data_IF_866559818801
#
_entry.id   IF_866559818801
#
_cell.length_a   1.000
_cell.length_b   1.000
_cell.length_c   1.000
_cell.angle_alpha   90.00
_cell.angle_beta   90.00
_cell.angle_gamma   90.00
#
_symmetry.space_group_name_H-M   'P 1'
#
loop_
_entity.id
_entity.type
_entity.pdbx_description
1 polymer ?
#
# COMPACT_ATOMS: atom_id res chain seq x y z
N UNK A 1 -47.42 -17.21 30.69
CA UNK A 1 -45.86 -16.60 30.96
C UNK A 1 -44.88 -17.80 30.50
N UNK A 2 -44.20 -17.55 29.77
CA UNK A 2 -43.41 -18.17 29.12
C UNK A 2 -41.73 -18.81 30.42
N UNK A 3 -41.60 -19.94 30.42
CA UNK A 3 -40.04 -20.04 31.56
C UNK A 3 -39.45 -20.09 30.64
N UNK A 4 -38.15 -18.99 31.34
CA UNK A 4 -37.03 -18.90 30.85
C UNK A 4 -35.86 -19.60 31.62
N UNK A 5 -34.86 -20.41 30.56
CA UNK A 5 -34.35 -20.81 31.07
C UNK A 5 -32.28 -19.85 30.99
N UNK A 6 -31.77 -20.34 31.15
CA UNK A 6 -30.69 -19.78 31.13
C UNK A 6 -29.65 -20.66 30.59
N UNK A 7 -28.99 -20.82 29.70
CA UNK A 7 -27.91 -22.07 29.64
C UNK A 7 -26.17 -20.99 29.91
N UNK A 8 -25.87 -21.53 31.07
CA UNK A 8 -24.74 -20.72 31.84
C UNK A 8 -23.68 -21.63 31.54
N UNK A 9 -23.94 -22.91 31.59
CA UNK A 9 -22.28 -23.93 31.29
C UNK A 9 -22.07 -23.68 30.22
N UNK A 10 -20.45 -23.41 29.91
CA UNK A 10 -19.80 -22.91 28.79
C UNK A 10 -18.78 -24.82 28.57
N UNK A 11 -18.53 -25.24 27.44
CA UNK A 11 -17.99 -26.25 27.15
C UNK A 11 -16.96 -26.29 26.27
N UNK A 12 -16.53 -24.89 25.97
CA UNK A 12 -15.56 -24.41 25.28
C UNK A 12 -14.20 -23.85 25.64
N UNK A 13 -14.47 -22.96 26.85
CA UNK A 13 -13.28 -22.11 27.55
C UNK A 13 -13.22 -22.71 28.85
N UNK A 14 -11.50 -22.19 29.70
CA UNK A 14 -11.55 -22.02 30.94
C UNK A 14 -12.04 -21.28 31.41
N UNK A 15 -12.41 -21.83 33.15
CA UNK A 15 -12.83 -21.13 33.92
C UNK A 15 -12.34 -18.93 34.01
N UNK A 16 -10.78 -19.14 33.78
CA UNK A 16 -10.30 -18.20 33.94
C UNK A 16 -10.69 -17.07 32.48
N UNK A 17 -10.99 -17.16 31.31
CA UNK A 17 -11.26 -17.22 30.32
C UNK A 17 -12.92 -16.35 30.56
N UNK A 18 -13.89 -17.34 30.82
CA UNK A 18 -15.14 -16.97 31.33
C UNK A 18 -15.05 -15.70 32.59
N UNK A 19 -14.05 -15.85 33.11
CA UNK A 19 -14.58 -14.80 34.05
C UNK A 19 -13.55 -13.31 33.52
N UNK A 20 -12.72 -13.82 32.65
CA UNK A 20 -12.60 -11.97 32.28
C UNK A 20 -13.62 -11.55 31.24
N UNK A 21 -14.22 -13.04 30.26
CA UNK A 21 -15.60 -12.34 29.97
C UNK A 21 -16.64 -12.10 30.70
N UNK A 22 -17.23 -12.57 31.40
CA UNK A 22 -18.20 -11.84 32.32
C UNK A 22 -18.18 -10.60 33.29
N UNK A 23 -16.75 -10.68 33.20
CA UNK A 23 -16.40 -9.22 33.84
C UNK A 23 -16.81 -7.98 32.88
N UNK A 24 -16.16 -7.98 31.52
CA UNK A 24 -16.27 -7.39 30.75
C UNK A 24 -17.79 -6.93 30.19
N UNK A 25 -18.68 -8.05 30.28
CA UNK A 25 -20.04 -7.91 29.68
C UNK A 25 -20.70 -7.45 30.93
N UNK A 26 -20.46 -7.97 31.81
CA UNK A 26 -21.13 -7.29 33.34
C UNK A 26 -21.28 -5.59 33.15
N UNK A 27 -20.65 -4.88 32.41
CA UNK A 27 -20.94 -3.35 32.28
C UNK A 27 -21.70 -2.77 31.30
N UNK A 28 -22.66 -3.87 30.71
CA UNK A 28 -23.54 -3.39 29.35
C UNK A 28 -24.88 -3.54 30.55
N UNK A 29 -25.73 -2.81 30.76
CA UNK A 29 -26.99 -2.63 31.31
C UNK A 29 -28.42 -2.87 30.65
N UNK A 30 -28.04 -3.40 29.47
CA UNK A 30 -29.34 -3.54 28.55
C UNK A 30 -29.64 -5.28 28.47
N UNK A 31 -28.65 -5.77 28.88
CA UNK A 31 -28.82 -7.52 28.50
C UNK A 31 -29.47 -8.23 30.06
N UNK A 32 -30.03 -9.03 30.19
CA UNK A 32 -30.05 -10.17 30.68
C UNK A 32 -28.83 -10.88 31.30
N UNK A 33 -28.62 -10.74 32.72
CA UNK A 33 -27.98 -11.07 33.79
C UNK A 33 -27.57 -12.57 33.25
N UNK A 34 -26.27 -12.81 33.34
CA UNK A 34 -26.24 -14.70 33.01
C UNK A 34 -24.68 -14.50 33.31
N UNK A 35 -24.03 -15.69 33.96
CA UNK A 35 -22.62 -16.00 34.25
C UNK A 35 -22.34 -17.18 33.68
N UNK A 36 -21.42 -17.18 33.18
CA UNK A 36 -21.22 -18.44 32.05
C UNK A 36 -19.79 -19.00 33.02
N UNK A 37 -20.16 -20.29 33.16
CA UNK A 37 -19.28 -21.31 34.12
C UNK A 37 -18.64 -22.45 33.56
N UNK A 38 -17.58 -23.27 33.77
CA UNK A 38 -16.92 -24.56 32.86
C UNK A 38 -17.07 -25.66 34.29
N UNK A 39 -16.83 -26.77 33.90
CA UNK A 39 -16.43 -27.56 34.47
C UNK A 39 -14.98 -28.10 34.09
N UNK A 40 -14.36 -27.28 32.97
CA UNK A 40 -12.74 -27.92 32.51
C UNK A 40 -11.89 -26.78 33.46
N UNK A 41 -11.88 -26.36 34.54
CA UNK A 41 -11.20 -26.03 35.52
C UNK A 41 -10.73 -25.01 35.02
N UNK A 42 -9.40 -24.31 35.74
CA UNK A 42 -9.36 -22.62 35.76
C UNK A 42 -8.20 -22.38 34.49
N UNK A 43 -7.87 -23.28 34.10
CA UNK A 43 -7.28 -22.83 32.79
C UNK A 43 -6.04 -22.43 33.13
N UNK A 44 -5.06 -21.93 32.28
CA UNK A 44 -3.74 -20.98 31.88
C UNK A 44 -4.10 -19.57 32.49
N UNK A 45 -3.40 -19.14 32.88
CA UNK A 45 -3.99 -16.91 33.41
C UNK A 45 -3.71 -16.30 31.92
N UNK A 46 -4.78 -15.46 31.84
CA UNK A 46 -4.33 -14.72 30.44
C UNK A 46 -3.41 -13.66 30.97
N UNK A 47 -2.68 -14.23 29.97
CA UNK A 47 -1.38 -12.74 29.77
C UNK A 47 -1.88 -11.37 29.08
N UNK A 48 -1.50 -10.28 30.01
CA UNK A 48 -1.56 -8.51 29.28
C UNK A 48 -0.11 -8.21 28.66
N UNK A 49 -0.08 -7.68 28.02
CA UNK A 49 1.10 -7.30 27.54
C UNK A 49 0.72 -5.90 27.10
N UNK A 50 1.65 -4.72 27.72
CA UNK A 50 1.44 -3.12 26.89
C UNK A 50 2.43 -2.93 26.30
N UNK A 51 1.85 -2.52 24.81
CA UNK A 51 3.18 -1.87 23.63
C UNK A 51 3.11 -0.41 23.70
N UNK A 52 4.03 0.03 23.16
CA UNK A 52 4.50 1.67 22.92
C UNK A 52 4.08 1.73 21.38
N UNK A 53 3.84 0.82 20.79
CA UNK A 53 3.91 0.97 19.45
C UNK A 53 2.89 -0.10 18.57
N UNK A 54 2.04 -0.26 17.48
CA UNK A 54 1.61 -1.75 16.86
C UNK A 54 2.71 -2.14 15.98
N UNK A 55 3.69 -2.13 16.35
CA UNK A 55 5.19 -2.91 15.80
C UNK A 55 5.61 -3.40 16.67
N UNK A 56 5.41 -2.70 17.78
CA UNK A 56 6.10 -3.92 19.28
C UNK A 56 5.11 -4.67 19.63
N UNK A 57 3.57 -4.58 19.42
CA UNK A 57 2.40 -5.19 19.95
C UNK A 57 3.02 -6.50 18.80
N UNK A 58 2.86 -6.27 17.75
CA UNK A 58 2.90 -7.49 16.37
C UNK A 58 4.52 -7.98 16.81
N UNK A 59 5.61 -7.65 17.63
CA UNK A 59 6.73 -8.21 17.77
C UNK A 59 6.70 -9.06 19.17
N UNK A 60 5.89 -8.76 20.11
CA UNK A 60 5.52 -9.04 21.35
C UNK A 60 4.43 -11.09 20.45
N UNK A 61 3.39 -9.85 19.94
CA UNK A 61 2.54 -11.55 19.25
C UNK A 61 3.43 -12.38 19.01
N UNK A 62 4.10 -12.16 17.72
CA UNK A 62 4.99 -13.29 17.34
C UNK A 62 5.94 -13.98 17.64
N UNK A 63 6.67 -13.26 18.32
CA UNK A 63 7.93 -13.81 19.52
C UNK A 63 6.82 -14.60 20.18
N UNK A 64 5.77 -14.89 20.84
CA UNK A 64 4.99 -15.69 21.53
C UNK A 64 4.24 -16.66 20.87
N UNK A 65 3.85 -16.12 19.34
CA UNK A 65 3.95 -17.41 18.84
C UNK A 65 5.18 -18.36 19.25
N UNK A 66 6.19 -17.99 18.02
CA UNK A 66 6.95 -19.18 18.13
C UNK A 66 7.10 -19.65 19.34
N UNK A 67 7.29 -18.85 20.28
CA UNK A 67 7.74 -19.62 21.87
C UNK A 67 6.70 -20.75 22.01
N UNK A 68 4.92 -21.05 22.00
CA UNK A 68 4.11 -21.63 21.76
C UNK A 68 4.41 -22.67 20.90
N UNK A 69 4.81 -22.31 20.03
CA UNK A 69 5.36 -23.31 18.40
C UNK A 69 6.37 -24.37 19.38
N UNK A 70 7.76 -23.59 19.84
CA UNK A 70 9.17 -24.63 20.91
C UNK A 70 7.93 -24.81 21.46
N UNK A 71 7.26 -24.80 22.14
CA UNK A 71 6.24 -25.71 23.54
C UNK A 71 5.95 -26.48 23.06
N UNK A 72 5.15 -27.02 21.49
CA UNK A 72 4.66 -27.92 21.02
C UNK A 72 2.90 -27.45 20.78
N UNK A 73 2.69 -26.13 20.62
CA UNK A 73 1.28 -26.10 20.04
C UNK A 73 2.05 -25.78 18.43
N UNK A 74 1.12 -26.72 17.35
CA UNK A 74 0.77 -26.39 16.13
C UNK A 74 0.26 -24.75 15.86
N UNK A 75 0.76 -24.36 14.50
CA UNK A 75 0.85 -23.10 14.46
C UNK A 75 -0.28 -22.90 13.50
N UNK A 76 -1.54 -24.47 13.34
CA UNK A 76 -2.77 -24.29 12.86
C UNK A 76 -3.58 -24.20 14.05
N UNK A 77 -3.26 -24.74 15.62
CA UNK A 77 -3.55 -24.00 16.35
C UNK A 77 -3.32 -22.62 17.51
N UNK A 78 -3.18 -21.90 16.68
CA UNK A 78 -3.15 -20.35 16.72
C UNK A 78 -3.95 -19.29 16.23
N UNK A 79 -4.62 -18.33 16.92
CA UNK A 79 -5.12 -17.68 16.01
C UNK A 79 -5.19 -16.28 16.69
N UNK A 80 -5.10 -15.36 16.08
CA UNK A 80 -4.82 -13.63 15.96
C UNK A 80 -5.94 -13.01 15.21
N UNK A 81 -6.86 -12.36 17.07
CA UNK A 81 -7.74 -11.46 16.56
C UNK A 81 -7.75 -10.00 16.61
N UNK A 82 -8.07 -9.42 15.81
CA UNK A 82 -7.94 -8.17 16.06
C UNK A 82 -9.74 -7.53 15.52
N UNK A 83 -9.97 -5.81 15.80
CA UNK A 83 -11.28 -5.16 15.65
C UNK A 83 -11.38 -5.22 14.14
N UNK A 84 -10.36 -4.58 13.42
CA UNK A 84 -10.71 -4.12 11.64
C UNK A 84 -9.32 -4.48 11.09
N UNK A 85 -9.50 -4.66 9.85
CA UNK A 85 -8.40 -5.25 9.05
C UNK A 85 -7.34 -4.72 8.61
N UNK A 86 -7.30 -3.18 8.87
CA UNK A 86 -5.95 -2.25 8.65
C UNK A 86 -4.80 -3.31 9.53
N UNK A 87 -5.89 -3.49 10.79
CA UNK A 87 -4.36 -4.04 12.16
C UNK A 87 -3.68 -4.86 11.29
N UNK A 88 -3.80 -6.04 10.80
CA UNK A 88 -3.48 -6.98 10.23
C UNK A 88 -1.73 -6.74 9.58
N UNK A 89 -1.60 -5.79 9.12
CA UNK A 89 -0.34 -5.57 8.55
C UNK A 89 0.90 -6.00 9.17
N UNK A 90 0.95 -5.07 10.42
CA UNK A 90 2.29 -5.02 10.90
C UNK A 90 2.49 -6.60 11.58
N UNK A 91 1.23 -7.88 11.88
CA UNK A 91 1.42 -8.91 12.13
C UNK A 91 1.91 -9.68 10.78
N UNK A 92 1.47 -9.42 9.93
CA UNK A 92 1.61 -10.35 8.81
C UNK A 92 3.03 -10.12 7.83
N UNK A 93 3.40 -8.66 7.97
CA UNK A 93 5.05 -8.46 7.97
C UNK A 93 5.87 -8.69 8.92
N UNK A 94 5.47 -8.84 10.31
CA UNK A 94 6.42 -9.95 11.17
C UNK A 94 6.45 -11.57 10.78
N UNK A 95 5.31 -11.81 10.94
CA UNK A 95 5.22 -13.20 10.25
C UNK A 95 6.01 -13.24 9.49
N UNK A 96 5.79 -12.84 8.44
CA UNK A 96 6.52 -13.32 7.20
C UNK A 96 7.94 -13.12 7.24
N UNK A 97 8.60 -12.27 7.69
CA UNK A 97 10.13 -11.71 8.05
C UNK A 97 10.43 -12.76 9.00
N UNK A 98 9.31 -13.82 10.16
CA UNK A 98 10.42 -14.64 10.79
C UNK A 98 9.95 -16.17 10.40
N UNK A 99 9.40 -15.85 9.09
CA UNK A 99 8.97 -17.26 8.09
C UNK A 99 7.81 -18.31 8.71
N UNK A 100 7.03 -17.03 9.56
CA UNK A 100 5.75 -18.13 10.24
C UNK A 100 5.25 -18.39 9.30
N UNK A 101 4.21 -19.43 8.87
CA UNK A 101 3.20 -19.44 7.82
C UNK A 101 1.87 -19.10 8.57
N UNK A 102 1.11 -18.44 7.57
CA UNK A 102 -0.27 -17.73 7.98
C UNK A 102 -1.47 -17.52 6.99
N UNK A 103 -2.46 -17.30 7.19
CA UNK A 103 -3.67 -17.18 6.37
C UNK A 103 -4.35 -15.63 7.14
N UNK A 104 -4.91 -15.31 6.58
CA UNK A 104 -6.11 -14.15 6.58
C UNK A 104 -7.55 -14.95 6.39
N UNK A 105 -8.26 -14.97 7.80
CA UNK A 105 -9.42 -14.93 7.03
C UNK A 105 -11.24 -14.64 7.31
N UNK A 106 -11.48 -14.37 6.08
CA UNK A 106 -12.60 -13.57 5.85
C UNK A 106 -11.92 -12.19 5.23
N UNK A 107 -11.14 -12.51 4.56
CA UNK A 107 -10.02 -11.08 3.89
C UNK A 107 -9.07 -11.67 2.79
N UNK A 108 -8.28 -10.77 2.45
CA UNK A 108 -7.20 -10.76 1.72
C UNK A 108 -5.93 -10.25 2.22
N UNK A 109 -4.70 -10.55 2.14
CA UNK A 109 -3.76 -10.30 2.68
C UNK A 109 -3.11 -8.57 2.42
N UNK A 110 -2.23 -8.03 3.43
CA UNK A 110 -2.76 -6.67 3.18
C UNK A 110 -2.46 -5.85 1.87
N UNK A 111 -1.19 -6.20 1.25
CA UNK A 111 -0.76 -5.91 0.16
C UNK A 111 -2.03 -6.37 -1.19
N UNK A 112 -2.47 -7.47 -0.92
CA UNK A 112 -3.40 -8.13 -1.85
C UNK A 112 -4.89 -7.39 -1.84
N UNK A 113 -5.27 -7.04 -1.29
CA UNK A 113 -6.34 -5.92 -1.07
C UNK A 113 -6.45 -4.64 -1.84
N UNK A 114 -7.64 -4.63 -3.02
CA UNK A 114 -7.88 -4.08 -4.08
C UNK A 114 -7.55 -2.27 -4.10
N UNK A 115 -8.12 -1.63 -2.71
CA UNK A 115 -7.67 -0.31 -2.71
C UNK A 115 -6.11 -0.06 -2.66
N UNK A 116 -5.68 -0.85 -1.83
CA UNK A 116 -4.01 -0.88 -1.29
C UNK A 116 -3.03 -1.49 -3.05
N UNK A 117 -3.59 -1.76 -3.43
CA UNK A 117 -3.00 -2.58 -5.33
C UNK A 117 -3.74 -1.29 -5.94
N UNK A 118 -4.56 -0.63 -5.64
CA UNK A 118 -4.80 0.65 -6.70
C UNK A 118 -3.97 1.47 -6.36
N UNK A 119 -3.86 2.25 -5.20
CA UNK A 119 -3.08 3.11 -4.42
C UNK A 119 -1.75 3.15 -4.73
N UNK A 120 -0.86 1.39 -4.79
CA UNK A 120 0.28 0.99 -5.41
C UNK A 120 0.30 1.68 -6.38
N UNK A 121 -0.68 1.07 -7.21
CA UNK A 121 -0.55 1.22 -8.99
C UNK A 121 -0.10 2.74 -9.25
N UNK A 122 -1.04 3.83 -8.67
CA UNK A 122 -0.77 5.19 -8.91
C UNK A 122 0.31 5.38 -8.67
N UNK A 123 1.29 5.17 -7.72
CA UNK A 123 2.59 5.65 -6.80
C UNK A 123 3.88 4.73 -7.94
N UNK A 124 3.23 3.22 -8.34
CA UNK A 124 4.21 2.65 -9.61
C UNK A 124 4.10 4.08 -11.21
N UNK A 125 3.46 4.03 -11.62
CA UNK A 125 2.80 4.88 -12.64
C UNK A 125 3.62 6.79 -12.60
N UNK A 126 3.76 7.11 -11.23
CA UNK A 126 4.76 8.23 -10.51
C UNK A 126 5.78 8.21 -10.82
N UNK A 127 6.43 6.99 -10.13
CA UNK A 127 7.68 6.38 -10.22
C UNK A 127 8.24 6.33 -11.46
N UNK A 128 7.47 4.79 -12.42
CA UNK A 128 7.90 4.57 -13.75
C UNK A 128 6.46 4.51 -14.44
N UNK A 129 6.29 6.31 -15.24
CA UNK A 129 5.33 6.38 -16.12
C UNK A 129 5.28 5.30 -17.21
N UNK A 130 6.49 4.46 -17.54
CA UNK A 130 6.35 3.68 -18.82
C UNK A 130 5.32 2.33 -18.13
N UNK A 131 5.41 1.89 -17.00
CA UNK A 131 4.50 1.05 -16.68
C UNK A 131 3.26 1.18 -17.07
N UNK A 132 3.36 -0.06 -18.31
CA UNK A 132 1.86 -0.18 -18.70
C UNK A 132 1.10 -1.26 -17.86
N UNK A 133 0.76 -1.89 -16.80
CA UNK A 133 0.08 -2.45 -16.21
C UNK A 133 -0.34 -1.67 -14.97
N UNK A 134 0.57 -0.67 -14.45
CA UNK A 134 0.32 -0.36 -13.48
C UNK A 134 -0.86 0.93 -14.16
N UNK A 135 -0.14 1.54 -15.01
CA UNK A 135 -1.53 2.58 -15.63
C UNK A 135 -2.37 2.40 -15.99
N UNK A 136 -2.89 1.19 -16.72
CA UNK A 136 -3.70 0.65 -17.46
C UNK A 136 -4.89 0.49 -16.22
N UNK A 137 -4.36 -0.05 -14.96
CA UNK A 137 -4.68 -0.34 -13.46
C UNK A 137 -5.68 1.17 -13.21
N UNK A 138 -4.76 1.74 -13.25
CA UNK A 138 -5.55 3.62 -12.71
C UNK A 138 -5.73 4.60 -13.78
N UNK A 139 -6.27 4.14 -14.66
CA UNK A 139 -6.92 4.60 -15.52
C UNK A 139 -8.16 5.24 -15.76
N UNK A 140 -9.01 4.12 -15.18
CA UNK A 140 -10.18 4.57 -14.56
C UNK A 140 -10.76 4.00 -13.50
N UNK A 141 -9.91 4.50 -12.89
CA UNK A 141 -10.05 4.03 -11.52
C UNK A 141 -9.57 5.48 -10.28
N UNK A 142 -10.58 6.50 -9.69
CA UNK A 142 -12.11 5.96 -9.59
C UNK A 142 -12.97 6.54 -11.45
N UNK A 143 -13.71 5.85 -11.35
CA UNK A 143 -14.41 6.13 -12.70
C UNK A 143 -14.32 7.68 -13.79
N UNK A 144 -13.68 7.60 -15.00
CA UNK A 144 -13.22 8.84 -15.63
C UNK A 144 -13.91 8.95 -16.62
N UNK A 145 -14.84 7.84 -16.84
CA UNK A 145 -15.49 7.46 -18.44
C UNK A 145 -14.78 7.05 -19.12
N UNK A 146 -13.61 6.80 -18.89
CA UNK A 146 -12.94 5.73 -19.96
C UNK A 146 -13.04 4.49 -19.95
N UNK A 147 -13.68 4.02 -21.01
CA UNK A 147 -14.16 2.59 -20.85
C UNK A 147 -13.23 1.84 -21.99
N UNK A 148 -13.68 0.84 -21.69
CA UNK A 148 -12.29 -0.20 -22.88
C UNK A 148 -11.82 0.02 -24.39
N UNK A 149 -12.93 0.62 -25.18
CA UNK A 149 -12.93 1.14 -26.27
C UNK A 149 -11.41 2.08 -26.34
N UNK A 150 -11.77 3.09 -25.46
CA UNK A 150 -11.07 4.26 -25.70
C UNK A 150 -9.18 3.64 -25.03
N UNK A 151 -9.29 2.68 -23.56
CA UNK A 151 -8.42 1.68 -23.60
C UNK A 151 -7.52 0.85 -25.01
N UNK A 152 -8.39 0.24 -25.04
CA UNK A 152 -7.99 -0.46 -26.81
C UNK A 152 -7.19 0.19 -27.65
N UNK A 153 -8.08 1.81 -27.90
CA UNK A 153 -7.50 3.00 -29.01
C UNK A 153 -5.75 3.82 -28.62
N UNK A 154 -5.86 3.89 -27.02
CA UNK A 154 -4.84 4.11 -25.98
C UNK A 154 -3.66 2.70 -26.69
N UNK A 155 -3.61 1.62 -26.28
CA UNK A 155 -3.21 0.41 -26.98
C UNK A 155 -2.52 0.48 -28.03
N UNK A 156 -3.49 0.00 -29.01
CA UNK A 156 -2.99 0.49 -30.64
C UNK A 156 -1.75 1.93 -30.73
N UNK A 157 -2.44 2.70 -29.98
CA UNK A 157 -1.13 4.09 -30.61
C UNK A 157 -0.08 3.70 -30.11
N UNK A 158 -0.23 3.02 -28.50
CA UNK A 158 1.34 2.92 -28.10
C UNK A 158 1.65 1.79 -29.37
N UNK A 159 1.21 1.00 -29.77
CA UNK A 159 2.04 -0.65 -30.27
C UNK A 159 2.29 0.11 -31.72
N UNK A 160 1.37 0.89 -32.63
CA UNK A 160 1.72 1.35 -33.79
C UNK A 160 3.10 2.96 -33.60
N UNK A 161 3.46 3.48 -32.72
CA UNK A 161 4.40 4.22 -32.32
C UNK A 161 5.50 3.25 -31.58
N UNK A 162 5.59 2.37 -31.56
CA UNK A 162 6.95 1.46 -30.33
C UNK A 162 6.63 1.98 -29.46
N UNK A 163 5.79 2.47 -28.30
CA UNK A 163 6.16 3.10 -27.31
C UNK A 163 5.07 2.89 -26.49
N UNK A 164 5.43 3.28 -24.77
CA UNK A 164 4.98 2.79 -23.63
C UNK A 164 3.21 3.34 -23.97
N UNK A 165 2.22 2.76 -23.14
CA UNK A 165 1.37 3.07 -22.86
C UNK A 165 0.69 4.35 -22.07
N UNK A 166 1.99 4.56 -21.10
CA UNK A 166 2.07 5.91 -20.39
C UNK A 166 2.29 7.09 -21.49
N UNK A 167 3.36 6.81 -22.59
CA UNK A 167 4.04 7.65 -23.56
C UNK A 167 2.65 7.74 -24.03
N UNK A 168 1.72 7.32 -24.73
CA UNK A 168 0.59 7.46 -25.61
C UNK A 168 -0.18 8.55 -24.79
N UNK A 169 -0.45 8.40 -23.38
CA UNK A 169 -1.62 9.23 -22.51
C UNK A 169 -0.80 10.38 -22.56
N UNK A 170 0.63 10.60 -22.67
CA UNK A 170 1.12 11.77 -22.56
C UNK A 170 1.30 12.28 -23.71
N UNK A 171 0.62 12.07 -25.21
CA UNK A 171 0.64 12.57 -26.44
C UNK A 171 -0.89 13.14 -26.02
N UNK A 172 -1.42 12.30 -25.94
CA UNK A 172 -3.19 12.82 -25.66
C UNK A 172 -3.22 14.55 -24.45
N UNK A 173 -2.20 14.26 -23.30
CA UNK A 173 -2.39 15.54 -22.82
C UNK A 173 -1.46 16.40 -23.21
N UNK A 174 -0.15 16.46 -24.47
CA UNK A 174 0.52 17.61 -25.14
C UNK A 174 -0.58 17.69 -25.92
N UNK A 175 -1.28 17.05 -26.80
CA UNK A 175 -2.16 17.94 -27.81
C UNK A 175 -3.69 18.62 -27.22
N UNK A 176 -3.78 18.01 -25.62
CA UNK A 176 -4.84 18.55 -25.26
C UNK A 176 -4.28 20.45 -24.65
N UNK A 177 -2.75 20.27 -24.58
CA UNK A 177 -2.68 21.72 -24.35
C UNK A 177 -1.70 21.69 -22.93
N UNK A 178 -1.31 20.70 -22.69
CA UNK A 178 -1.47 20.21 -21.29
C UNK A 178 -2.16 21.00 -20.09
N UNK A 179 -3.77 20.34 -19.97
CA UNK A 179 -4.11 20.55 -18.74
C UNK A 179 -3.56 19.99 -17.60
N UNK A 180 -3.74 21.05 -16.54
CA UNK A 180 -3.45 20.52 -14.98
C UNK A 180 -4.25 19.75 -15.25
N UNK A 181 -3.76 18.62 -13.94
CA UNK A 181 -4.32 17.52 -13.42
C UNK A 181 -6.04 17.75 -12.84
N UNK A 182 -6.69 16.94 -12.43
CA UNK A 182 -8.12 17.07 -11.75
C UNK A 182 -7.64 17.43 -10.15
N UNK A 183 -7.84 18.72 -10.13
CA UNK A 183 -7.68 19.86 -8.64
C UNK A 183 -6.74 20.99 -9.23
N UNK A 184 -7.70 22.27 -8.60
CA UNK A 184 -6.85 23.31 -8.70
C UNK A 184 -5.78 23.86 -8.29
N UNK A 185 -4.97 24.57 -9.05
CA UNK A 185 -3.73 24.85 -8.54
C UNK A 185 -2.29 24.42 -8.74
N UNK A 186 -2.23 24.43 -9.83
CA UNK A 186 -0.71 24.65 -10.48
C UNK A 186 -0.13 25.17 -11.48
N UNK A 187 0.80 26.04 -11.11
CA UNK A 187 1.74 26.91 -12.49
C UNK A 187 2.04 25.78 -13.28
N UNK A 188 1.44 25.97 -14.28
CA UNK A 188 1.95 25.23 -15.83
C UNK A 188 3.23 25.60 -15.69
N UNK A 189 3.25 27.12 -15.96
CA UNK A 189 4.76 27.85 -16.18
C UNK A 189 6.17 27.32 -15.47
N UNK A 190 5.76 26.81 -14.33
CA UNK A 190 6.91 25.86 -13.60
C UNK A 190 7.47 25.04 -14.23
N UNK A 191 6.40 24.18 -14.32
CA UNK A 191 6.50 22.80 -15.07
C UNK A 191 7.45 22.62 -16.48
N UNK A 192 6.94 23.38 -17.36
CA UNK A 192 7.65 23.95 -18.32
C UNK A 192 9.25 24.05 -18.03
N UNK A 193 9.54 24.85 -16.98
CA UNK A 193 10.91 25.46 -17.09
C UNK A 193 11.73 24.31 -15.97
N UNK A 194 11.68 23.45 -15.83
CA UNK A 194 11.90 21.92 -14.87
C UNK A 194 12.13 20.95 -16.21
N UNK A 195 11.25 20.62 -17.22
CA UNK A 195 11.54 19.94 -18.34
C UNK A 195 12.44 20.06 -19.65
N UNK A 196 13.62 21.25 -18.95
CA UNK A 196 14.55 21.93 -19.90
C UNK A 196 16.04 21.30 -19.76
N UNK A 197 16.46 20.44 -20.28
CA UNK A 197 18.11 19.55 -19.28
C UNK A 197 19.46 20.80 -19.59
N UNK A 198 19.48 22.00 -20.21
CA UNK A 198 20.63 22.89 -19.77
C UNK A 198 20.23 24.40 -19.38
N UNK A 199 21.16 24.07 -18.66
CA UNK A 199 21.26 25.43 -17.45
C UNK A 199 21.89 25.10 -15.98
N UNK A 200 23.16 23.94 -16.10
CA UNK A 200 23.86 24.30 -14.86
C UNK A 200 25.14 24.25 -15.28
N UNK A 201 25.84 24.76 -15.64
CA UNK A 201 27.80 24.84 -15.64
C UNK A 201 28.01 26.50 -16.43
N UNK A 202 27.98 27.62 -15.06
CA UNK A 202 28.61 28.44 -15.28
C UNK A 202 28.92 29.02 -13.79
N UNK A 203 29.92 28.99 -13.63
CA UNK A 203 30.36 30.34 -12.25
C UNK A 203 30.59 29.92 -11.06
N UNK A 204 31.87 29.50 -11.07
CA UNK A 204 32.60 29.90 -9.63
C UNK A 204 34.20 29.52 -9.72
N UNK A 205 35.16 30.61 -9.81
CA UNK A 205 36.89 30.96 -10.01
C UNK A 205 37.78 29.73 -8.71
N UNK A 206 38.21 28.97 -9.34
CA UNK A 206 39.60 28.64 -8.91
C UNK A 206 40.20 29.81 -7.92
N UNK A 207 41.73 29.37 -6.92
CA UNK A 207 42.46 29.58 -7.02
C UNK A 207 43.21 28.70 -7.00
N UNK A 208 44.45 28.50 -8.03
CA UNK A 208 45.79 27.74 -8.00
C UNK A 208 46.46 27.08 -6.81
N UNK A 209 47.34 25.86 -6.47
CA UNK A 209 48.39 26.10 -6.12
C UNK A 209 49.38 24.50 -7.06
N UNK A 210 50.10 24.24 -7.17
CA UNK A 210 51.16 23.92 -7.61
C UNK A 210 52.09 22.68 -7.07
N UNK A 211 52.15 21.50 -8.08
CA UNK A 211 53.35 21.16 -8.05
C UNK A 211 53.54 19.72 -8.64
N UNK A 212 54.43 19.78 -9.72
CA UNK A 212 55.21 18.55 -10.02
C UNK A 212 55.54 17.65 -10.14
N UNK A 213 55.96 16.62 -10.52
CA UNK A 213 56.64 15.36 -10.43
C UNK A 213 56.27 14.23 -11.70
N UNK A 214 56.44 14.34 -13.09
CA UNK A 214 57.30 13.68 -13.59
C UNK A 214 57.62 12.09 -13.94
N UNK A 215 57.50 11.28 -15.15
CA UNK A 215 57.87 10.33 -15.35
C UNK A 215 57.26 9.64 -16.71
N UNK A 216 57.29 9.79 -17.55
CA UNK A 216 58.23 9.16 -18.79
C UNK A 216 57.09 7.40 -19.39
N UNK A 217 56.72 7.95 -20.60
CA UNK A 217 57.00 6.97 -21.76
C UNK A 217 57.94 6.16 -22.02
N UNK A 218 58.26 4.54 -22.55
CA UNK A 218 57.16 4.72 -24.16
C UNK A 218 56.57 3.29 -24.54
N UNK A 219 55.89 3.22 -25.68
CA UNK A 219 55.84 2.56 -26.78
C UNK A 219 55.52 1.14 -26.89
N UNK A 220 54.62 1.39 -28.05
CA UNK A 220 54.30 0.82 -29.47
C UNK A 220 54.06 -0.72 -29.22
N UNK A 221 53.19 -1.02 -30.70
CA UNK A 221 53.19 -1.42 -32.16
C UNK A 221 51.96 -1.83 -32.67
N UNK A 222 51.39 -0.94 -33.52
CA UNK A 222 50.97 -1.28 -35.03
C UNK A 222 50.13 -2.79 -34.97
N UNK A 223 49.35 -3.32 -35.91
CA UNK A 223 48.86 -3.12 -37.40
C UNK A 223 47.56 -3.32 -37.64
N UNK A 224 47.80 -2.61 -39.07
CA UNK A 224 46.44 -2.59 -39.56
C UNK A 224 45.71 -3.89 -40.06
N UNK A 225 43.97 -3.34 -40.13
CA UNK A 225 43.70 -3.45 -41.60
C UNK A 225 42.26 -2.77 -41.82
N UNK A 226 42.22 -2.75 -43.08
CA UNK A 226 41.34 -1.78 -43.97
C UNK A 226 39.72 -2.42 -43.71
N UNK A 227 38.97 -1.18 -44.14
CA UNK A 227 38.14 -1.25 -45.30
C UNK A 227 36.41 -1.23 -44.99
N UNK A 228 35.33 -0.33 -44.86
CA UNK A 228 34.57 -0.58 -45.27
C UNK A 228 33.91 1.48 -45.30
N UNK A 229 33.58 2.30 -46.44
CA UNK A 229 33.36 3.61 -46.47
C UNK A 229 31.73 3.12 -46.36
N UNK A 230 31.01 4.10 -45.06
CA UNK A 230 29.71 4.32 -44.96
C UNK A 230 29.39 6.13 -45.33
N UNK A 231 28.29 6.58 -45.69
CA UNK A 231 28.35 7.32 -46.34
C UNK A 231 27.86 8.21 -44.96
N UNK A 232 27.85 9.73 -45.14
CA UNK A 232 27.47 10.51 -43.95
C UNK A 232 26.22 10.27 -44.04
N UNK A 233 25.71 10.30 -42.72
CA UNK A 233 24.01 10.25 -42.05
C UNK A 233 23.84 11.91 -42.25
N UNK A 234 22.95 12.15 -42.95
CA UNK A 234 22.37 13.65 -42.78
C UNK A 234 21.86 13.97 -41.27
N UNK A 235 22.37 14.87 -40.66
CA UNK A 235 21.94 15.39 -39.66
C UNK A 235 20.16 15.41 -39.83
N UNK A 236 19.62 15.46 -38.88
CA UNK A 236 18.10 15.61 -38.95
C UNK A 236 18.57 17.30 -38.85
N UNK A 237 17.34 18.17 -39.71
CA UNK A 237 17.38 19.66 -39.17
C UNK A 237 16.28 19.91 -37.84
N UNK A 238 16.34 20.86 -37.44
CA UNK A 238 16.00 21.07 -36.19
C UNK A 238 14.15 21.71 -36.58
N UNK A 239 13.60 20.42 -36.40
CA UNK A 239 12.06 20.62 -36.85
C UNK A 239 11.64 21.35 -34.85
N UNK A 240 11.02 22.06 -35.43
CA UNK A 240 10.40 22.66 -33.84
C UNK A 240 8.90 21.83 -33.43
N UNK A 241 8.74 22.38 -32.29
CA UNK A 241 7.64 20.70 -31.61
C UNK A 241 6.93 20.68 -32.41
N UNK A 242 6.85 18.96 -32.95
CA UNK A 242 6.42 18.22 -33.91
C UNK A 242 5.01 18.45 -32.89
N UNK A 243 3.66 18.45 -32.94
CA UNK A 243 2.73 18.17 -32.33
C UNK A 243 2.44 16.73 -31.96
N UNK A 244 2.23 16.57 -30.72
CA UNK A 244 2.43 14.86 -30.81
C UNK A 244 0.89 14.14 -31.62
N UNK A 245 1.14 12.54 -31.98
CA UNK A 245 0.79 12.26 -32.90
C UNK A 245 -0.87 11.92 -32.71
N UNK A 246 -1.70 12.19 -33.36
CA UNK A 246 -2.82 11.88 -32.80
C UNK A 246 -3.30 10.36 -32.54
N UNK A 247 -4.46 10.20 -31.58
CA UNK A 247 -4.43 8.93 -30.98
C UNK A 247 -6.12 8.69 -31.65
N UNK A 248 -6.15 7.79 -32.91
CA UNK A 248 -7.43 7.54 -33.62
C UNK A 248 -7.88 6.77 -32.75
N UNK A 249 -9.47 6.46 -33.07
CA UNK A 249 -10.44 6.08 -32.49
C UNK A 249 -10.75 6.26 -30.69
N UNK A 250 -10.76 6.89 -30.26
CA UNK A 250 -10.89 8.04 -29.03
C UNK A 250 -11.86 8.70 -29.53
N UNK A 251 -13.09 8.69 -28.33
CA UNK A 251 -13.91 9.86 -28.47
C UNK A 251 -13.34 11.24 -27.64
N UNK A 252 -13.87 12.35 -28.22
CA UNK A 252 -13.34 13.41 -27.33
C UNK A 252 -13.17 13.88 -26.01
N UNK A 253 -13.98 13.44 -25.58
CA UNK A 253 -14.46 12.83 -24.11
C UNK A 253 -13.60 12.06 -23.15
N UNK A 254 -13.35 10.88 -23.71
CA UNK A 254 -12.08 10.35 -23.10
C UNK A 254 -10.93 10.63 -23.50
N UNK A 255 -10.37 11.17 -24.49
CA UNK A 255 -9.31 11.58 -24.82
C UNK A 255 -9.36 12.93 -23.67
N UNK A 256 -10.32 13.86 -22.97
CA UNK A 256 -10.03 14.42 -22.30
C UNK A 256 -9.77 14.15 -20.54
N UNK A 257 -10.63 13.13 -20.67
CA UNK A 257 -10.26 12.64 -19.33
C UNK A 257 -9.43 12.04 -19.47
N UNK A 258 -8.31 11.11 -20.18
CA UNK A 258 -7.29 10.57 -20.30
C UNK A 258 -6.02 11.86 -20.35
N UNK A 259 -6.30 12.78 -21.04
CA UNK A 259 -5.15 14.12 -20.73
C UNK A 259 -5.24 14.67 -19.27
N UNK A 260 -6.16 14.92 -18.47
CA UNK A 260 -6.75 15.10 -17.54
C UNK A 260 -5.94 14.45 -16.64
N UNK A 261 -6.18 12.95 -16.77
CA UNK A 261 -5.53 11.70 -15.94
C UNK A 261 -3.82 11.82 -15.80
N UNK A 262 -3.59 12.01 -17.28
CA UNK A 262 -2.17 12.17 -17.04
C UNK A 262 -1.24 13.39 -16.74
N UNK A 263 -2.01 14.46 -16.92
CA UNK A 263 -1.59 16.10 -16.31
C UNK A 263 -1.86 15.69 -14.85
N UNK A 264 -2.48 15.16 -13.77
CA UNK A 264 -2.43 14.63 -12.55
C UNK A 264 -1.50 14.11 -12.53
N UNK A 265 -0.84 13.02 -13.19
CA UNK A 265 0.48 12.20 -12.97
C UNK A 265 1.85 13.03 -13.22
N UNK A 266 1.77 13.78 -14.39
CA UNK A 266 2.90 14.82 -14.24
C UNK A 266 2.88 15.64 -13.30
N UNK A 267 1.96 16.01 -12.40
CA UNK A 267 1.86 17.03 -11.51
C UNK A 267 2.72 16.52 -10.07
N UNK A 268 2.05 15.53 -9.99
CA UNK A 268 2.51 14.24 -8.88
C UNK A 268 4.10 13.86 -8.88
N UNK A 269 4.58 13.38 -10.39
CA UNK A 269 5.71 13.34 -10.69
C UNK A 269 7.02 14.35 -10.54
N UNK A 270 6.12 15.71 -10.75
CA UNK A 270 6.89 17.22 -10.52
C UNK A 270 6.99 17.38 -8.50
N UNK A 271 5.94 16.89 -7.94
CA UNK A 271 5.96 17.11 -6.75
C UNK A 271 7.15 16.05 -6.29
N UNK A 272 7.15 14.67 -6.63
CA UNK A 272 8.47 13.83 -5.98
C UNK A 272 9.35 14.66 -6.76
N UNK A 273 9.91 14.99 -7.65
CA UNK A 273 11.19 15.64 -8.35
C UNK A 273 11.43 17.00 -6.92
N UNK A 274 10.81 17.37 -6.48
CA UNK A 274 10.39 18.59 -5.15
C UNK A 274 11.06 18.27 -3.78
N UNK A 275 11.03 16.63 -3.63
CA UNK A 275 10.71 15.83 -2.77
C UNK A 275 10.06 15.66 -1.51
N UNK A 276 9.07 15.93 -2.30
CA UNK A 276 7.90 15.47 -1.56
C UNK A 276 8.02 14.53 -0.99
N UNK A 277 7.16 13.58 0.47
CA UNK A 277 7.56 12.23 1.05
C UNK A 277 6.55 11.47 0.05
N UNK A 278 6.95 9.91 0.28
CA UNK A 278 6.15 9.59 -0.03
C UNK A 278 4.65 9.70 0.56
N UNK A 279 4.58 9.97 1.62
CA UNK A 279 3.13 10.25 2.71
C UNK A 279 2.31 10.99 1.75
N UNK A 280 3.34 12.02 1.51
CA UNK A 280 2.61 13.16 1.04
C UNK A 280 1.49 13.15 -0.38
N UNK A 281 3.03 12.15 -1.48
CA UNK A 281 2.49 12.14 -2.94
C UNK A 281 0.95 10.59 -2.54
N UNK A 282 1.02 10.07 -1.66
CA UNK A 282 -0.09 8.77 -1.47
C UNK A 282 -1.02 10.22 -1.25
N UNK A 283 -1.54 10.85 0.22
CA UNK A 283 -2.08 11.76 0.19
C UNK A 283 -2.94 12.50 -0.50
N UNK A 284 -2.13 13.43 -1.56
CA UNK A 284 -2.46 13.92 -3.17
C UNK A 284 -2.91 12.84 -4.03
N UNK A 285 -2.19 11.86 -4.63
CA UNK A 285 -2.95 10.84 -4.94
C UNK A 285 -4.58 10.71 -4.41
N UNK A 286 -4.99 10.29 -3.54
CA UNK A 286 -6.13 9.95 -2.79
C UNK A 286 -7.07 10.73 -2.68
N UNK A 287 -6.42 12.13 -2.62
CA UNK A 287 -7.85 13.84 -3.02
C UNK A 287 -7.39 14.11 -4.36
N UNK A 288 -6.79 14.44 -4.81
CA UNK A 288 -6.88 14.87 -6.05
C UNK A 288 -7.70 13.69 -7.51
N UNK A 289 -7.28 12.84 -7.20
CA UNK A 289 -8.69 11.69 -7.56
C UNK A 289 -9.86 11.92 -7.17
N UNK A 290 -10.05 12.18 -6.29
CA UNK A 290 -11.30 12.22 -5.14
C UNK A 290 -11.46 10.47 -5.13
N UNK A 291 -10.37 9.42 -5.14
CA UNK A 291 -10.82 8.25 -4.50
C UNK A 291 -11.54 7.91 -3.48
N UNK A 292 -10.85 8.48 -2.29
CA UNK A 292 -11.19 9.09 -0.90
C UNK A 292 -12.21 9.10 -0.79
N UNK A 293 -12.69 10.37 -1.57
CA UNK A 293 -13.92 10.86 -1.10
C UNK A 293 -14.85 10.41 -2.19
N UNK A 294 -14.60 9.33 -2.65
CA UNK A 294 -15.70 8.31 -3.32
C UNK A 294 -15.84 6.97 -2.34
N UNK A 295 -15.41 6.85 -1.63
CA UNK A 295 -14.99 5.84 -0.20
C UNK A 295 -15.98 6.13 0.80
N UNK A 296 -15.59 7.52 0.70
CA UNK A 296 -16.42 7.89 2.27
C UNK A 296 -17.81 8.08 2.09
N UNK A 297 -17.84 8.91 0.87
CA UNK A 297 -19.43 8.81 0.33
C UNK A 297 -20.50 7.49 0.26
N UNK A 298 -20.02 6.43 0.36
CA UNK A 298 -20.64 5.12 0.33
C UNK A 298 -21.18 4.68 1.54
N UNK A 299 -22.27 4.34 1.78
CA UNK A 299 -23.18 3.25 2.68
C UNK A 299 -22.38 2.19 2.81
N UNK A 300 -21.83 1.78 2.13
CA UNK A 300 -21.03 -0.09 1.88
C UNK A 300 -20.09 0.16 2.90
N UNK A 301 -20.22 -0.98 4.31
CA UNK A 301 -19.47 -1.23 5.53
C UNK A 301 -17.88 -1.27 4.96
N UNK A 302 -17.90 -2.02 3.62
CA UNK A 302 -17.08 -2.64 2.92
C UNK A 302 -15.62 -1.10 2.71
N UNK A 303 -16.37 -0.08 1.93
CA UNK A 303 -15.74 1.34 1.82
C UNK A 303 -15.37 1.58 3.01
N UNK A 304 -16.05 1.66 4.43
CA UNK A 304 -15.08 2.41 5.65
C UNK A 304 -14.06 1.38 5.80
N UNK A 305 -14.31 0.14 6.22
CA UNK A 305 -12.53 -0.98 6.19
C UNK A 305 -11.53 -0.73 4.92
N UNK A 306 -12.30 -0.08 3.99
CA UNK A 306 -11.59 0.32 2.79
C UNK A 306 -10.81 1.55 3.25
N UNK A 307 -11.62 2.46 3.31
CA UNK A 307 -10.44 4.00 3.95
C UNK A 307 -9.59 4.01 5.41
N UNK A 308 -9.79 3.20 5.82
CA UNK A 308 -9.08 2.14 7.17
C UNK A 308 -7.64 1.90 6.13
N UNK A 309 -7.76 1.26 5.28
CA UNK A 309 -7.09 0.66 4.77
C UNK A 309 -5.44 1.58 4.49
N UNK A 310 -6.38 2.43 3.49
CA UNK A 310 -5.93 3.19 2.71
C UNK A 310 -4.65 4.43 3.63
N UNK A 311 -5.46 4.65 5.10
CA UNK A 311 -5.03 5.30 6.11
C UNK A 311 -3.65 4.77 6.73
N UNK A 312 -4.16 3.45 6.95
CA UNK A 312 -2.75 2.27 7.43
C UNK A 312 -1.71 2.12 6.38
N UNK A 313 -1.88 2.41 4.96
CA UNK A 313 -0.72 2.23 4.00
C UNK A 313 -0.34 4.37 4.04
N UNK A 314 -0.81 4.73 4.34
CA UNK A 314 0.01 6.09 4.40
C UNK A 314 0.58 6.16 5.59
N UNK A 315 0.27 5.80 6.88
CA UNK A 315 1.07 5.02 7.75
C UNK A 315 2.49 4.56 7.67
N UNK A 316 2.06 3.65 7.18
CA UNK A 316 3.66 3.19 5.81
C UNK A 316 4.15 4.02 5.49
N UNK A 317 4.00 4.71 4.69
CA UNK A 317 4.73 5.82 3.61
C UNK A 317 5.27 6.60 4.27
N UNK A 318 4.26 7.15 5.54
CA UNK A 318 5.38 8.39 7.09
C UNK A 318 6.33 7.60 7.55
N UNK A 319 6.36 6.13 7.89
CA UNK A 319 7.37 5.68 8.62
C UNK A 319 8.46 5.40 7.78
N UNK A 320 8.41 4.50 6.71
CA UNK A 320 9.46 4.82 5.37
C UNK A 320 9.85 6.05 5.30
N UNK A 321 9.35 7.21 5.34
CA UNK A 321 10.39 8.22 5.19
C UNK A 321 10.93 8.43 6.25
N UNK A 322 10.38 8.45 7.58
CA UNK A 322 11.25 8.71 8.78
C UNK A 322 12.31 7.44 9.22
N UNK A 323 12.44 6.38 8.57
CA UNK A 323 13.20 5.69 8.93
C UNK A 323 14.71 5.55 7.86
N UNK A 324 14.08 5.84 6.62
CA UNK A 324 15.10 6.25 5.63
C UNK A 324 14.72 7.80 4.85
N UNK A 325 15.20 8.53 5.19
CA UNK A 325 15.53 9.75 5.36
C UNK A 325 16.02 10.28 3.65
N UNK A 326 15.35 10.79 2.77
CA UNK A 326 16.06 10.48 1.35
C UNK A 326 15.18 9.41 0.14
N UNK A 327 14.84 8.12 1.04
CA UNK A 327 14.47 7.33 0.20
C UNK A 327 13.66 8.06 -0.85
N UNK A 328 13.56 7.53 -2.26
CA UNK A 328 12.71 7.43 -2.69
C UNK A 328 11.90 7.22 -3.03
N UNK A 329 10.64 7.00 -3.75
CA UNK A 329 9.47 6.58 -4.10
C UNK A 329 9.95 5.02 -4.95
N UNK A 330 10.79 4.87 -5.52
CA UNK A 330 10.61 3.95 -6.17
C UNK A 330 11.35 2.47 -5.05
N UNK A 331 12.36 3.24 -3.76
CA UNK A 331 12.71 2.10 -2.96
C UNK A 331 11.51 1.86 -1.93
N UNK A 332 10.81 2.86 -1.64
CA UNK A 332 9.58 2.50 -1.12
C UNK A 332 8.37 1.25 -1.48
N UNK A 333 8.73 1.32 -2.72
CA UNK A 333 7.50 0.05 -3.77
C UNK A 333 8.48 -0.74 -4.37
N UNK A 334 10.09 -0.60 -3.99
CA UNK A 334 10.34 -1.98 -3.86
C UNK A 334 10.40 -2.76 -2.57
N UNK A 335 10.56 -1.77 -1.59
CA UNK A 335 10.28 -2.91 0.30
C UNK A 335 8.79 -3.25 0.31
N UNK A 336 7.75 -2.70 -0.56
CA UNK A 336 6.37 -2.90 -0.72
C UNK A 336 6.72 -4.21 -1.42
N UNK A 337 6.98 -4.27 -2.55
CA UNK A 337 7.09 -5.41 -3.51
C UNK A 337 7.72 -6.64 -2.26
N UNK A 338 8.95 -6.25 -2.34
CA UNK A 338 10.24 -7.61 -1.22
C UNK A 338 8.76 -8.17 -0.36
N UNK A 339 7.67 -7.61 0.46
CA UNK A 339 7.16 -7.98 1.67
C UNK A 339 5.77 -8.85 1.22
N UNK A 340 5.21 -8.17 -0.30
CA UNK A 340 3.86 -8.90 -0.87
C UNK A 340 4.61 -10.38 -1.52
N UNK A 341 5.98 -10.49 -2.13
CA UNK A 341 6.52 -11.20 -2.72
C UNK A 341 6.52 -12.90 -1.58
N UNK A 342 6.84 -12.30 -0.73
CA UNK A 342 8.08 -12.96 0.51
C UNK A 342 6.42 -13.74 0.94
N UNK A 343 5.00 -13.26 0.89
CA UNK A 343 4.04 -13.52 1.42
C UNK A 343 3.11 -14.87 0.58
N UNK A 344 4.21 -14.95 -0.51
CA UNK A 344 3.67 -16.06 -1.87
C UNK A 344 4.63 -17.41 -1.54
N UNK A 345 5.61 -17.90 -0.79
CA UNK A 345 6.35 -18.29 -0.35
C UNK A 345 5.39 -19.33 0.13
N UNK A 346 5.01 -20.74 -0.17
CA UNK A 346 4.47 -21.78 1.01
C UNK A 346 5.73 -22.11 2.22
N UNK A 347 5.62 -21.66 3.40
CA UNK A 347 6.42 -22.26 4.41
C UNK A 347 6.32 -23.91 4.17
N UNK A 348 6.78 -24.87 3.68
CA UNK A 348 6.99 -26.35 4.20
C UNK A 348 8.16 -26.01 5.42
N UNK A 349 6.83 -26.25 5.88
CA UNK A 349 7.71 -26.39 7.47
C UNK A 349 7.71 -27.73 8.50
N UNK A 350 7.64 -28.18 9.60
CA UNK A 350 7.49 -29.97 9.86
C UNK A 350 6.59 -29.41 10.91
N UNK A 351 6.17 -27.89 11.25
CA UNK A 351 5.33 -27.79 12.77
C UNK A 351 4.18 -27.60 11.76
N UNK A 352 3.28 -28.31 12.03
CA UNK A 352 1.82 -28.29 11.28
C UNK A 352 0.69 -27.32 11.30
N UNK A 353 0.71 -26.66 10.10
CA UNK A 353 -0.28 -25.84 9.61
C UNK A 353 -0.63 -24.01 9.55
N UNK A 354 -0.79 -23.49 9.80
CA UNK A 354 -0.68 -22.15 9.46
C UNK A 354 -1.19 -21.15 10.51
N UNK A 355 -0.96 -20.38 11.29
CA UNK A 355 -1.02 -19.09 12.19
C UNK A 355 -2.53 -18.60 11.45
N UNK A 356 -3.52 -18.25 11.90
CA UNK A 356 -4.49 -17.59 11.72
C UNK A 356 -5.22 -16.57 12.35
N UNK A 357 -5.18 -15.37 11.19
CA UNK A 357 -5.56 -13.61 11.11
C UNK A 357 -6.95 -13.86 10.99
N UNK A 358 -7.79 -12.99 11.91
CA UNK A 358 -9.12 -12.53 11.19
C UNK A 358 -9.48 -11.38 12.23
N UNK A 359 -10.36 -10.76 11.76
CA UNK A 359 -11.54 -10.14 12.66
C UNK A 359 -12.15 -10.90 13.64
N UNK A 360 -12.48 -10.39 14.69
CA UNK A 360 -13.03 -10.58 16.07
C UNK A 360 -14.69 -10.59 15.54
N UNK A 361 -15.54 -10.30 14.57
CA UNK A 361 -16.24 -10.92 14.08
C UNK A 361 -16.49 -12.17 13.49
N UNK A 362 -15.38 -12.14 12.43
CA UNK A 362 -14.96 -13.16 11.65
C UNK A 362 -15.08 -14.51 12.35
N UNK A 363 -13.94 -14.21 13.76
CA UNK A 363 -13.62 -15.62 14.72
C UNK A 363 -15.41 -15.85 15.31
N UNK A 364 -16.71 -15.35 15.00
CA UNK A 364 -17.78 -15.94 16.20
C UNK A 364 -17.93 -17.30 15.29
N UNK A 365 -18.04 -18.08 16.82
CA UNK A 365 -18.40 -19.56 16.65
C UNK A 365 -16.97 -20.55 16.34
N UNK A 366 -16.24 -19.53 15.96
CA UNK A 366 -14.37 -20.43 15.61
C UNK A 366 -14.09 -20.54 17.08
N UNK A 367 -12.98 -21.50 17.50
CA UNK A 367 -12.30 -22.19 18.70
C UNK A 367 -10.89 -22.16 17.85
N UNK A 368 -10.00 -22.42 19.32
CA UNK A 368 -8.68 -21.90 19.13
C UNK A 368 -7.92 -22.56 20.18
N UNK A 369 -6.80 -23.25 20.53
CA UNK A 369 -6.42 -23.69 21.66
C UNK A 369 -5.96 -22.40 22.46
N UNK A 370 -5.08 -21.38 21.72
CA UNK A 370 -4.16 -20.18 21.99
C UNK A 370 -4.35 -18.86 20.69
N UNK A 371 -5.01 -18.00 21.03
CA UNK A 371 -5.25 -16.89 21.06
C UNK A 371 -5.12 -15.45 21.61
N UNK A 372 -4.67 -14.85 20.72
CA UNK A 372 -3.86 -13.18 20.87
C UNK A 372 -5.20 -12.47 20.70
N UNK A 373 -5.55 -11.86 21.38
CA UNK A 373 -6.62 -10.32 20.85
C UNK A 373 -5.54 -9.07 20.84
N UNK A 374 -5.59 -8.64 19.42
CA UNK A 374 -4.60 -7.48 19.68
C UNK A 374 -5.36 -5.89 19.46
N UNK A 375 -4.52 -4.71 19.50
CA UNK A 375 -5.46 -3.86 19.40
C UNK A 375 -6.45 -2.99 20.56
N UNK A 376 -5.88 -3.75 21.92
CA UNK A 376 -7.14 -3.60 22.78
C UNK A 376 -6.86 -1.82 23.54
N UNK A 377 -6.78 -0.97 22.43
CA UNK A 377 -7.03 0.64 23.22
C UNK A 377 -8.18 1.03 22.09
N UNK A 378 -8.58 2.36 23.18
CA UNK A 378 -9.36 3.04 22.87
C UNK A 378 -9.64 4.21 21.40
N UNK A 379 -10.36 3.93 20.73
CA UNK A 379 -10.54 4.28 18.89
C UNK A 379 -9.69 2.77 18.47
N UNK A 380 -9.21 1.74 18.96
CA UNK A 380 -9.36 1.11 17.76
C UNK A 380 -10.44 -0.27 18.42
N UNK A 381 -9.83 -0.83 19.91
CA UNK A 381 -10.98 -1.82 20.15
C UNK A 381 -11.09 -1.06 21.51
N UNK A 382 -12.50 0.02 22.08
CA UNK A 382 -13.50 -0.22 20.95
C UNK A 382 -13.02 0.53 20.02
N UNK A 383 -13.94 0.54 19.35
CA UNK A 383 -13.75 1.55 17.33
C UNK A 383 -13.90 2.75 18.21
N UNK A 384 -13.31 4.03 17.55
CA UNK A 384 -13.51 5.67 17.62
C UNK A 384 -15.07 5.91 17.45
N UNK A 385 -15.91 5.26 16.78
CA UNK A 385 -17.40 5.58 16.29
C UNK A 385 -18.02 5.45 17.42
N UNK A 386 -17.82 4.68 18.25
CA UNK A 386 -18.54 3.65 18.87
C UNK A 386 -18.24 4.65 20.78
N UNK A 387 -17.40 5.53 20.69
CA UNK A 387 -16.96 5.98 22.13
C UNK A 387 -17.59 7.00 22.30
N UNK A 388 -18.94 7.43 21.27
CA UNK A 388 -19.51 8.62 21.53
C UNK A 388 -21.07 8.35 22.28
N UNK A 389 -21.62 6.83 21.82
CA UNK A 389 -22.87 6.63 22.11
C UNK A 389 -22.61 5.16 23.05
N UNK A 390 -23.63 5.12 23.98
CA UNK A 390 -23.22 4.12 24.87
C UNK A 390 -23.74 2.79 24.68
N UNK A 391 -24.76 3.00 23.75
CA UNK A 391 -25.49 1.72 22.92
C UNK A 391 -24.08 0.97 21.83
N UNK A 392 -23.52 1.76 21.17
CA UNK A 392 -22.58 1.17 20.57
C UNK A 392 -21.33 0.64 21.34
N UNK A 393 -20.95 1.60 22.61
CA UNK A 393 -20.14 0.89 23.48
C UNK A 393 -20.27 -0.51 24.03
N UNK A 394 -21.91 -0.68 24.42
CA UNK A 394 -22.16 -2.03 24.74
C UNK A 394 -22.65 -2.89 23.57
N UNK A 395 -22.32 -2.54 22.67
CA UNK A 395 -21.77 -3.77 20.96
C UNK A 395 -20.55 -3.93 20.99
N UNK A 396 -19.60 -3.07 21.09
CA UNK A 396 -18.25 -3.15 21.40
C UNK A 396 -17.75 -4.25 22.55
N UNK A 397 -18.30 -4.50 23.15
CA UNK A 397 -18.07 -5.32 24.48
C UNK A 397 -18.35 -6.56 24.41
#
# INVERSE_FOLDING_TARGET
GARTILLEQNYRSTQNILSAANAVIARNTGRRAKNLWTASGDGALITLDAADSEHDEARFVVGEIDRLADAGIDWGDIAVFYRTNAQSRALEELLVRQGIPYRVVGGTRFYERREIKDALAYLQVISNPDDTVAARRVLNVPKRGIGAKAEEAIAAHAAHYGISFGAALRHLWLRAGCPAGEGEGIDVDALARSASPDEASAGSSAPTSSAQGAGENPAASAAEDKSAAAAPASSPAESGPEAAPEVLGITPRAAKSAAAFWGLIETLRAAEARGASQADILEEVLDRTGYLAELRRSDDPQDASRVENLAELHSVAGAFAADAPGGTLADFLERVALVADSDQVPAEGERGGQVTLMTVHTAKGLEFPAVFVTGMEDGTFPHQRSLGDESELEEER
#
